data_IF_510519309150
#
_entry.id   IF_510519309150
#
_cell.length_a   1.000
_cell.length_b   1.000
_cell.length_c   1.000
_cell.angle_alpha   90.00
_cell.angle_beta   90.00
_cell.angle_gamma   90.00
#
_symmetry.space_group_name_H-M   'P 1'
#
loop_
_entity.id
_entity.type
_entity.pdbx_description
1 polymer ?
#
# COMPACT_ATOMS: atom_id res chain seq x y z
N UNK A 1 -13.44 -13.34 33.90
CA UNK A 1 -14.64 -12.95 33.18
C UNK A 1 -14.78 -11.42 33.26
N UNK A 2 -14.56 -10.93 31.78
CA UNK A 2 -15.00 -9.19 31.54
C UNK A 2 -15.95 -9.18 31.74
N UNK A 3 -15.99 -8.36 32.10
CA UNK A 3 -17.07 -7.10 31.94
C UNK A 3 -17.60 -6.18 30.40
N UNK A 4 -18.69 -5.98 29.82
CA UNK A 4 -18.84 -5.65 28.51
C UNK A 4 -18.37 -3.83 28.65
N UNK A 5 -17.64 -3.82 28.07
CA UNK A 5 -16.97 -2.42 27.90
C UNK A 5 -16.88 -1.64 26.95
N UNK A 6 -16.98 0.19 26.97
CA UNK A 6 -16.72 0.99 25.63
C UNK A 6 -15.32 1.10 25.62
N UNK A 7 -14.45 0.89 24.84
CA UNK A 7 -12.95 1.46 24.62
C UNK A 7 -12.88 3.19 24.93
N UNK A 8 -13.77 3.89 24.12
CA UNK A 8 -13.98 5.35 23.91
C UNK A 8 -13.70 5.88 25.98
N UNK A 9 -14.36 5.03 26.66
CA UNK A 9 -14.47 5.58 27.69
C UNK A 9 -13.56 5.19 29.08
N UNK A 10 -12.59 4.43 28.51
CA UNK A 10 -11.04 3.46 29.51
C UNK A 10 -10.46 4.81 29.89
N UNK A 11 -10.03 5.00 31.01
CA UNK A 11 -8.92 5.74 31.73
C UNK A 11 -7.56 4.34 31.41
N UNK A 12 -6.47 4.71 31.34
CA UNK A 12 -5.57 3.75 32.02
C UNK A 12 -5.52 3.54 32.70
N UNK A 13 -6.33 3.19 33.73
CA UNK A 13 -6.81 2.39 34.82
C UNK A 13 -7.60 1.08 34.26
N UNK A 14 -8.29 1.50 33.26
CA UNK A 14 -9.52 0.85 33.24
C UNK A 14 -8.57 -0.18 32.10
N UNK A 15 -7.96 0.62 31.09
CA UNK A 15 -6.72 -0.62 30.24
C UNK A 15 -6.29 -1.66 31.05
N UNK A 16 -5.23 -0.84 32.03
CA UNK A 16 -4.94 -2.22 32.85
C UNK A 16 -5.37 -3.14 33.70
N UNK A 17 -6.97 -3.07 34.20
CA UNK A 17 -7.87 -4.08 34.30
C UNK A 17 -7.84 -4.67 33.70
N UNK A 18 -7.97 -4.67 32.25
CA UNK A 18 -7.99 -5.51 31.27
C UNK A 18 -6.29 -6.15 30.93
N UNK A 19 -5.86 -6.25 31.56
CA UNK A 19 -4.14 -6.73 31.53
C UNK A 19 -2.87 -6.05 30.47
N UNK A 20 -3.65 -4.34 30.57
CA UNK A 20 -2.15 -3.81 29.57
C UNK A 20 -1.52 -3.26 30.71
N UNK A 21 -0.14 -2.94 30.55
CA UNK A 21 0.67 -2.04 31.00
C UNK A 21 0.11 -0.62 31.15
N UNK A 22 0.77 -0.18 32.30
CA UNK A 22 0.45 1.42 32.14
C UNK A 22 0.97 1.97 30.55
N UNK A 23 1.95 2.02 30.49
CA UNK A 23 2.73 2.42 29.16
C UNK A 23 1.90 1.84 28.13
N UNK A 24 1.64 0.59 28.06
CA UNK A 24 0.62 0.06 26.76
C UNK A 24 -0.81 0.78 27.09
N UNK A 25 -1.30 0.82 27.77
CA UNK A 25 -2.60 1.98 28.26
C UNK A 25 -2.44 3.20 27.86
N UNK A 26 -1.36 4.02 28.12
CA UNK A 26 -1.18 5.28 27.79
C UNK A 26 -1.29 5.44 26.51
N UNK A 27 -0.12 4.52 25.56
CA UNK A 27 -0.31 4.43 24.12
C UNK A 27 -1.53 4.29 23.59
N UNK A 28 -2.13 3.17 23.89
CA UNK A 28 -3.87 3.05 23.24
C UNK A 28 -4.41 4.73 22.77
N UNK A 29 -4.59 5.17 24.28
CA UNK A 29 -4.95 6.71 24.81
C UNK A 29 -4.85 7.37 23.33
N UNK A 30 -3.17 7.34 23.08
CA UNK A 30 -2.33 8.45 22.88
C UNK A 30 -2.63 8.21 21.06
N UNK A 31 -2.48 7.40 20.92
CA UNK A 31 -3.59 6.58 19.43
C UNK A 31 -4.72 6.80 19.40
N UNK A 32 -5.70 6.76 19.88
CA UNK A 32 -7.29 6.99 19.93
C UNK A 32 -7.14 8.63 19.56
N UNK A 33 -6.31 9.21 20.68
CA UNK A 33 -6.69 10.94 19.86
C UNK A 33 -5.48 11.58 19.00
N UNK A 34 -4.59 10.83 18.68
CA UNK A 34 -3.50 11.47 17.41
C UNK A 34 -4.14 10.78 16.07
N UNK A 35 -4.88 8.99 15.93
CA UNK A 35 -4.89 8.62 14.68
C UNK A 35 -6.35 8.55 14.14
N UNK A 36 -6.74 8.78 15.59
CA UNK A 36 -8.39 8.33 15.25
C UNK A 36 -9.52 9.38 15.32
N UNK A 37 -8.60 10.61 15.73
CA UNK A 37 -9.64 12.04 16.06
C UNK A 37 -10.37 11.85 17.21
N UNK A 38 -9.76 11.47 18.47
CA UNK A 38 -10.24 11.04 19.84
C UNK A 38 -11.52 10.27 20.07
N UNK A 39 -11.73 9.34 18.96
CA UNK A 39 -12.79 7.94 19.27
C UNK A 39 -12.17 6.82 18.02
N UNK A 40 -12.46 5.82 19.11
CA UNK A 40 -12.68 4.38 18.35
C UNK A 40 -14.15 4.03 17.54
N UNK A 41 -13.96 3.88 16.90
CA UNK A 41 -15.50 3.57 15.89
C UNK A 41 -16.20 2.55 15.50
N UNK A 42 -14.81 1.76 15.57
CA UNK A 42 -14.96 -0.09 14.44
C UNK A 42 -13.74 -0.68 15.64
N UNK A 43 -14.14 -1.94 15.70
CA UNK A 43 -13.24 -3.10 15.85
C UNK A 43 -11.89 -2.98 15.34
N UNK A 44 -11.92 -2.78 13.94
CA UNK A 44 -10.64 -2.68 13.18
C UNK A 44 -9.75 -1.56 13.68
N UNK A 45 -10.57 -0.07 14.44
CA UNK A 45 -9.57 0.90 14.95
C UNK A 45 -8.60 0.10 16.13
N UNK A 46 -9.62 -1.03 16.91
CA UNK A 46 -8.70 -1.23 18.15
C UNK A 46 -8.03 -2.52 17.53
N UNK A 47 -8.42 -2.94 16.74
CA UNK A 47 -6.96 -4.38 15.94
C UNK A 47 -5.84 -3.76 15.16
N UNK A 48 -6.24 -2.11 14.81
CA UNK A 48 -4.82 -1.61 13.64
C UNK A 48 -4.33 -1.02 15.13
N UNK A 49 -4.38 -0.89 16.26
CA UNK A 49 -3.43 -0.12 17.24
C UNK A 49 -2.58 -1.05 17.95
N UNK A 50 -1.26 -1.14 17.74
CA UNK A 50 -0.27 -1.90 17.16
C UNK A 50 -0.07 -2.13 18.71
N UNK A 51 -0.63 -1.80 20.05
CA UNK A 51 -0.68 -2.00 21.28
C UNK A 51 -1.04 -3.40 21.46
N UNK A 52 -2.57 -3.50 20.85
CA UNK A 52 -2.97 -4.66 21.32
C UNK A 52 -3.18 -5.64 20.47
N UNK A 53 -2.55 -6.59 20.95
CA UNK A 53 -2.24 -7.64 20.77
C UNK A 53 -3.12 -9.01 19.86
N UNK A 54 -2.64 -9.33 18.80
CA UNK A 54 -4.21 -10.09 17.94
C UNK A 54 -4.65 -11.13 18.94
N UNK A 55 -4.02 -11.69 19.64
CA UNK A 55 -4.52 -12.61 20.87
C UNK A 55 -5.23 -12.10 21.34
N UNK A 56 -5.13 -10.77 22.29
CA UNK A 56 -5.53 -10.09 23.28
C UNK A 56 -6.34 -9.43 22.92
N UNK A 57 -6.88 -8.71 21.37
CA UNK A 57 -8.09 -8.44 20.71
C UNK A 57 -9.18 -9.70 20.80
N UNK A 58 -8.83 -10.88 20.74
CA UNK A 58 -9.35 -11.82 20.10
C UNK A 58 -10.10 -12.41 21.82
N UNK A 59 -9.74 -12.11 22.68
CA UNK A 59 -10.41 -12.53 24.27
C UNK A 59 -10.81 -10.65 24.29
N UNK A 60 -10.98 -10.02 24.33
CA UNK A 60 -11.44 -8.85 24.38
C UNK A 60 -12.99 -8.37 23.23
N UNK A 61 -12.60 -8.76 22.12
CA UNK A 61 -13.41 -8.49 21.04
C UNK A 61 -15.32 -8.44 21.28
N UNK A 62 -15.88 -9.30 22.07
CA UNK A 62 -16.95 -10.16 22.46
C UNK A 62 -17.09 -9.33 23.66
N UNK A 63 -16.33 -8.65 24.62
CA UNK A 63 -16.75 -7.46 25.46
C UNK A 63 -17.13 -6.22 24.93
N UNK A 64 -16.81 -5.88 23.88
CA UNK A 64 -16.42 -4.27 23.24
C UNK A 64 -17.63 -4.14 22.74
N UNK A 65 -17.98 -2.82 23.67
CA UNK A 65 -19.58 -1.88 23.23
C UNK A 65 -18.75 -0.93 22.50
N UNK A 66 -18.93 -0.50 21.48
CA UNK A 66 -18.81 0.82 20.75
C UNK A 66 -20.34 1.69 20.58
N UNK A 67 -20.03 2.66 20.74
CA UNK A 67 -21.45 3.69 20.70
C UNK A 67 -21.73 3.25 18.75
N UNK A 68 -23.20 3.37 18.80
CA UNK A 68 -23.55 3.19 17.43
C UNK A 68 -23.34 4.82 17.04
N UNK A 69 -22.82 4.95 16.16
CA UNK A 69 -22.79 5.75 15.45
C UNK A 69 -23.34 5.74 14.12
N UNK A 70 -24.64 5.72 13.96
CA UNK A 70 -25.04 5.58 12.72
C UNK A 70 -24.89 5.50 11.53
N UNK A 71 -23.77 5.15 11.05
CA UNK A 71 -23.27 4.30 10.00
C UNK A 71 -23.81 2.78 9.93
N UNK A 72 -24.84 2.54 8.79
CA UNK A 72 -25.19 1.52 8.80
C UNK A 72 -23.70 0.73 8.75
N UNK A 73 -23.71 -0.19 9.84
CA UNK A 73 -23.07 -1.92 9.41
C UNK A 73 -24.14 -2.61 8.51
N UNK A 74 -23.68 -1.30 7.20
CA UNK A 74 -23.58 -2.81 6.35
C UNK A 74 -22.71 -3.72 6.67
N UNK A 75 -23.24 -4.68 7.06
CA UNK A 75 -23.28 -5.96 7.27
C UNK A 75 -23.13 -6.23 5.63
N UNK A 76 -22.11 -6.01 4.66
CA UNK A 76 -21.71 -6.44 3.50
C UNK A 76 -21.13 -7.98 4.16
N UNK A 77 -22.51 -9.05 3.85
CA UNK A 77 -21.64 -9.94 3.76
C UNK A 77 -20.77 -10.15 2.80
N UNK A 78 -19.00 -10.35 2.86
CA UNK A 78 -18.17 -9.80 2.12
C UNK A 78 -18.46 -10.57 0.91
N UNK A 79 -19.20 -10.10 -0.29
CA UNK A 79 -19.26 -10.83 -1.32
C UNK A 79 -17.66 -10.84 -1.68
N UNK A 80 -17.22 -11.72 -1.94
CA UNK A 80 -15.69 -12.92 -2.25
C UNK A 80 -15.46 -11.07 -3.84
N UNK A 81 -14.52 -10.83 -3.47
CA UNK A 81 -14.22 -9.86 -4.56
C UNK A 81 -13.82 -10.58 -5.57
N UNK A 82 -14.84 -10.11 -6.77
CA UNK A 82 -14.84 -10.74 -8.15
C UNK A 82 -13.57 -10.04 -8.62
N UNK A 83 -12.53 -10.67 -8.69
CA UNK A 83 -10.67 -10.70 -9.13
C UNK A 83 -11.08 -10.31 -10.38
N UNK A 84 -11.72 -10.69 -11.20
CA UNK A 84 -11.96 -10.53 -12.99
C UNK A 84 -12.38 -9.38 -13.23
N UNK A 85 -12.73 -8.35 -12.71
CA UNK A 85 -12.56 -7.31 -12.43
C UNK A 85 -11.97 -6.08 -11.83
N UNK A 86 -11.31 -6.72 -10.95
CA UNK A 86 -9.91 -5.87 -10.07
C UNK A 86 -8.96 -5.28 -11.00
N UNK A 87 -8.72 -4.03 -11.42
CA UNK A 87 -7.53 -3.42 -11.93
C UNK A 87 -6.44 -3.82 -10.97
N UNK A 88 -4.98 -4.48 -11.21
CA UNK A 88 -3.94 -4.52 -10.87
C UNK A 88 -3.39 -3.23 -10.86
N UNK A 89 -3.65 -1.97 -11.00
CA UNK A 89 -3.10 -0.80 -11.01
C UNK A 89 -4.07 -0.41 -9.72
N UNK A 90 -5.51 -0.66 -9.44
CA UNK A 90 -5.81 0.29 -8.30
C UNK A 90 -6.43 -1.56 -7.35
N UNK A 91 -5.69 -2.07 -7.33
CA UNK A 91 -6.34 -3.62 -6.61
C UNK A 91 -5.80 -2.94 -5.21
N UNK A 92 -6.23 -3.40 -3.95
CA UNK A 92 -6.13 -2.29 -2.52
C UNK A 92 -5.24 -3.53 -2.19
N UNK A 93 -4.29 -3.27 -0.61
CA UNK A 93 -3.79 -4.13 0.42
C UNK A 93 -4.77 -5.29 0.14
N UNK A 94 -5.83 -4.87 0.92
CA UNK A 94 -6.67 -5.89 1.36
C UNK A 94 -7.46 -6.75 0.35
N UNK A 95 -7.61 -6.66 -0.82
CA UNK A 95 -8.43 -7.20 -1.72
C UNK A 95 -6.25 -8.44 -1.92
N UNK A 96 -5.60 -8.19 -1.82
CA UNK A 96 -4.21 -8.40 -2.19
C UNK A 96 -4.50 -9.56 -1.65
N UNK A 97 -4.66 -9.51 -0.19
CA UNK A 97 -4.70 -10.24 0.63
C UNK A 97 -5.27 -11.51 0.64
N UNK A 98 -6.88 -10.75 0.91
CA UNK A 98 -8.08 -11.68 0.12
C UNK A 98 -7.59 -12.75 -0.92
N UNK A 99 -6.97 -12.15 -1.94
CA UNK A 99 -6.40 -13.17 -2.78
C UNK A 99 -5.44 -14.50 -2.50
N UNK A 100 -4.89 -13.81 -1.63
CA UNK A 100 -3.94 -15.06 -1.33
C UNK A 100 -2.05 -14.71 -0.39
N UNK A 101 -1.82 -12.97 -0.78
CA UNK A 101 -0.81 -12.25 -0.85
C UNK A 101 -0.68 -12.17 1.04
N UNK A 102 0.52 -12.72 1.82
CA UNK A 102 0.36 -12.20 3.08
C UNK A 102 0.97 -10.86 3.11
N UNK A 103 0.95 -10.16 4.38
CA UNK A 103 1.26 -8.48 4.62
C UNK A 103 2.54 -7.95 4.01
N UNK A 104 3.01 -8.84 4.07
CA UNK A 104 4.97 -8.59 3.48
C UNK A 104 4.75 -8.58 1.66
N UNK A 105 4.24 -9.61 1.10
CA UNK A 105 3.80 -10.04 0.02
C UNK A 105 3.17 -8.68 -0.61
N UNK A 106 1.81 -7.83 -0.22
CA UNK A 106 0.73 -7.05 -0.57
C UNK A 106 1.81 -6.06 -0.32
N UNK A 107 2.70 -5.54 0.83
CA UNK A 107 2.97 -4.27 0.93
C UNK A 107 4.19 -4.25 0.13
N UNK A 108 4.96 -4.97 -0.81
CA UNK A 108 5.98 -4.82 -1.68
C UNK A 108 5.28 -5.04 -3.14
N UNK A 109 4.01 -5.74 -3.03
CA UNK A 109 3.54 -5.00 -4.55
C UNK A 109 2.80 -3.61 -4.94
N UNK A 110 2.00 -3.19 -3.30
CA UNK A 110 1.55 -1.73 -3.38
C UNK A 110 2.98 -0.54 -3.72
N UNK A 111 4.31 -1.05 -2.91
CA UNK A 111 5.17 -0.49 -2.67
C UNK A 111 6.04 0.02 -4.20
N UNK A 112 6.15 -1.04 -5.09
CA UNK A 112 6.84 -1.35 -6.45
C UNK A 112 6.22 -0.46 -7.41
N UNK A 113 4.21 -0.66 -6.99
CA UNK A 113 3.64 0.06 -8.05
C UNK A 113 3.39 1.34 -7.97
N UNK A 114 3.64 1.40 -6.80
CA UNK A 114 3.71 3.17 -6.14
C UNK A 114 4.98 4.14 -6.78
N UNK A 115 6.07 3.69 -6.52
CA UNK A 115 7.40 3.88 -7.36
C UNK A 115 7.52 3.92 -8.65
N UNK A 116 7.03 3.06 -9.30
CA UNK A 116 6.49 3.13 -10.73
C UNK A 116 5.74 4.06 -11.15
N UNK A 117 4.48 4.07 -10.29
CA UNK A 117 3.34 5.36 -11.19
C UNK A 117 2.76 4.09 -11.76
N UNK A 118 2.45 3.24 -11.05
CA UNK A 118 1.72 2.00 -12.15
C UNK A 118 2.16 1.28 -13.00
N UNK A 119 1.93 0.49 -13.18
CA UNK A 119 2.34 -0.90 -14.11
C UNK A 119 1.58 -0.75 -15.16
N UNK A 120 2.59 -0.86 -16.68
CA UNK A 120 2.36 -0.33 -17.73
C UNK A 120 2.33 -2.12 -18.66
N UNK A 121 2.59 -3.05 -18.00
CA UNK A 121 3.01 -4.15 -18.16
C UNK A 121 2.76 -5.36 -17.15
N UNK A 122 1.86 -6.60 -17.70
CA UNK A 122 1.93 -7.45 -16.63
C UNK A 122 3.33 -8.25 -16.85
N UNK A 123 4.15 -7.84 -16.87
CA UNK A 123 5.33 -8.33 -17.06
C UNK A 123 6.07 -7.50 -15.90
N UNK A 124 5.71 -6.64 -15.79
CA UNK A 124 5.75 -5.62 -14.43
C UNK A 124 6.16 -6.39 -12.82
N UNK A 125 4.34 -7.24 -12.95
CA UNK A 125 4.20 -7.32 -12.25
C UNK A 125 4.47 -8.57 -11.62
N UNK A 126 4.90 -9.85 -12.95
CA UNK A 126 5.65 -10.91 -12.35
C UNK A 126 6.92 -10.24 -11.95
N UNK A 127 7.61 -9.19 -12.52
CA UNK A 127 9.42 -9.08 -11.84
C UNK A 127 9.31 -8.21 -10.54
N UNK A 128 7.82 -7.56 -9.78
CA UNK A 128 8.15 -7.72 -8.32
C UNK A 128 8.61 -8.69 -7.32
N UNK A 129 9.58 -8.41 -7.02
CA UNK A 129 10.59 -9.19 -5.88
C UNK A 129 9.91 -9.38 -5.21
N UNK A 130 10.24 -10.76 -4.28
CA UNK A 130 9.50 -11.40 -3.20
C UNK A 130 8.23 -11.45 -2.96
N UNK A 131 7.94 -11.70 -4.30
CA UNK A 131 6.35 -12.20 -4.65
C UNK A 131 6.51 -13.63 -4.79
N UNK A 132 5.55 -14.22 -4.21
CA UNK A 132 5.17 -16.17 -5.25
C UNK A 132 4.97 -15.78 -6.64
N UNK A 133 5.37 -16.71 -7.51
CA UNK A 133 5.45 -16.30 -8.51
C UNK A 133 3.98 -17.06 -9.48
N UNK A 134 3.88 -18.54 -8.69
CA UNK A 134 2.21 -18.54 -8.54
C UNK A 134 1.02 -18.04 -8.78
N UNK A 135 1.14 -16.94 -7.49
CA UNK A 135 0.00 -16.51 -6.90
C UNK A 135 -0.16 -15.40 -7.89
N UNK A 136 1.22 -14.57 -8.50
CA UNK A 136 1.73 -13.46 -9.25
C UNK A 136 0.71 -13.65 -10.25
N UNK A 137 1.38 -14.87 -11.23
CA UNK A 137 1.03 -15.43 -12.41
C UNK A 137 -1.03 -15.61 -12.06
N UNK A 138 -1.60 -16.31 -11.26
CA UNK A 138 -2.94 -15.99 -11.22
C UNK A 138 -3.28 -14.87 -11.01
N UNK A 139 -3.22 -14.15 -10.59
CA UNK A 139 -3.82 -12.66 -10.22
C UNK A 139 -3.87 -11.91 -12.02
N UNK A 140 -2.64 -11.78 -12.55
CA UNK A 140 -2.46 -11.38 -13.96
C UNK A 140 -3.44 -12.45 -14.62
N UNK A 141 -3.78 -13.33 -14.60
CA UNK A 141 -5.06 -14.46 -15.49
C UNK A 141 -6.16 -14.06 -15.37
N UNK A 142 -6.58 -13.61 -14.06
CA UNK A 142 -7.86 -13.21 -13.13
C UNK A 142 -8.15 -11.67 -13.38
N UNK A 143 -6.84 -10.62 -13.26
CA UNK A 143 -7.36 -9.64 -12.92
C UNK A 143 -7.31 -8.50 -14.39
N UNK A 144 -7.63 -7.25 -14.29
CA UNK A 144 -7.32 -6.44 -15.55
C UNK A 144 -6.00 -5.89 -14.99
N UNK A 145 -5.68 -4.81 -16.33
CA UNK A 145 -4.37 -4.07 -16.35
C UNK A 145 -4.48 -2.70 -16.93
N UNK A 146 -5.59 -2.00 -16.54
CA UNK A 146 -5.38 -1.06 -17.18
C UNK A 146 -4.52 0.34 -16.77
N UNK A 147 -4.00 0.85 -17.92
CA UNK A 147 -3.06 1.87 -18.28
C UNK A 147 -3.25 3.11 -18.36
N UNK A 148 -4.27 3.50 -18.48
CA UNK A 148 -4.33 5.14 -19.26
C UNK A 148 -4.40 5.68 -17.78
N UNK A 149 -4.25 5.68 -16.65
CA UNK A 149 -3.75 6.72 -15.46
C UNK A 149 -2.53 6.79 -15.31
N UNK A 150 -1.40 5.67 -16.12
CA UNK A 150 0.00 6.19 -15.95
C UNK A 150 0.43 7.28 -16.61
N UNK A 151 1.00 7.82 -15.88
CA UNK A 151 1.65 9.12 -16.35
C UNK A 151 2.69 8.41 -16.93
N UNK A 152 3.28 9.09 -18.17
CA UNK A 152 4.89 9.19 -19.11
C UNK A 152 5.14 10.67 -19.16
N UNK A 153 6.31 11.01 -19.15
CA UNK A 153 6.98 12.05 -19.59
C UNK A 153 7.59 12.06 -20.68
N UNK A 154 8.18 13.23 -21.14
CA UNK A 154 9.09 12.94 -22.33
C UNK A 154 10.45 13.71 -21.02
N UNK A 155 11.82 12.69 -22.11
CA UNK A 155 13.28 13.18 -20.72
C UNK A 155 13.03 14.50 -20.42
N UNK A 156 13.07 15.40 -21.27
CA UNK A 156 12.74 16.96 -20.90
C UNK A 156 12.30 17.38 -19.51
N UNK A 157 10.84 16.70 -20.09
CA UNK A 157 9.31 16.85 -19.05
C UNK A 157 10.00 16.35 -17.57
N UNK A 158 10.39 15.11 -17.94
CA UNK A 158 10.63 14.31 -16.32
C UNK A 158 10.93 15.47 -15.28
N UNK A 159 10.04 15.09 -13.76
CA UNK A 159 10.21 15.93 -12.66
C UNK A 159 11.80 15.31 -12.36
N UNK A 160 12.79 15.89 -11.69
CA UNK A 160 14.09 15.05 -11.51
C UNK A 160 13.54 14.50 -9.94
N UNK A 161 12.62 14.42 -9.05
CA UNK A 161 12.41 13.62 -7.97
C UNK A 161 11.83 12.85 -8.31
N UNK A 162 11.49 12.78 -9.57
CA UNK A 162 10.32 11.33 -10.19
C UNK A 162 11.50 11.04 -11.10
N UNK A 163 12.65 10.86 -11.69
CA UNK A 163 13.64 10.49 -12.12
C UNK A 163 14.45 9.84 -10.82
N UNK A 164 15.00 10.59 -9.92
CA UNK A 164 15.51 9.50 -9.02
C UNK A 164 14.89 8.77 -7.89
N UNK A 165 13.62 8.94 -7.67
CA UNK A 165 12.69 7.95 -7.60
C UNK A 165 12.21 6.71 -7.93
N UNK A 166 12.49 6.88 -9.52
CA UNK A 166 11.51 5.57 -9.84
C UNK A 166 12.22 4.65 -10.26
N UNK A 167 12.38 3.18 -9.85
CA UNK A 167 13.21 1.98 -10.03
C UNK A 167 13.95 1.88 -11.24
N UNK A 168 13.24 2.40 -12.83
CA UNK A 168 13.75 1.96 -14.24
C UNK A 168 15.13 3.31 -14.07
N UNK A 169 14.60 4.59 -13.48
CA UNK A 169 15.11 5.71 -13.32
C UNK A 169 16.78 6.16 -13.08
N UNK A 170 16.68 5.49 -11.63
CA UNK A 170 17.49 6.62 -10.47
C UNK A 170 18.94 5.91 -10.78
N UNK A 171 19.56 5.34 -11.40
CA UNK A 171 20.81 5.19 -11.43
C UNK A 171 21.10 5.71 -12.50
N UNK A 172 20.75 6.48 -13.78
CA UNK A 172 20.70 6.81 -15.28
C UNK A 172 20.19 8.60 -14.34
N UNK A 173 19.44 9.03 -13.17
CA UNK A 173 18.70 10.24 -13.20
C UNK A 173 19.55 11.37 -12.98
N UNK A 174 20.89 11.71 -12.38
CA UNK A 174 21.82 12.70 -12.62
C UNK A 174 22.50 12.92 -13.84
N UNK A 175 23.07 11.44 -14.70
CA UNK A 175 23.10 12.00 -16.09
C UNK A 175 22.07 12.47 -17.12
N UNK A 176 20.90 11.85 -16.86
CA UNK A 176 19.88 12.47 -17.66
C UNK A 176 19.47 13.77 -17.39
N UNK A 177 19.64 14.20 -15.94
CA UNK A 177 19.55 15.82 -15.75
C UNK A 177 20.41 16.38 -16.30
N UNK A 178 21.54 16.10 -16.32
CA UNK A 178 23.00 16.81 -17.03
C UNK A 178 22.79 16.57 -18.34
N UNK A 179 22.29 16.05 -19.48
CA UNK A 179 22.54 15.34 -20.56
C UNK A 179 20.92 16.31 -21.25
N UNK A 180 19.69 16.41 -20.84
CA UNK A 180 18.78 17.13 -20.92
C UNK A 180 18.95 19.01 -21.32
N UNK A 181 19.59 19.60 -20.51
CA UNK A 181 20.65 20.41 -20.97
C UNK A 181 21.15 20.53 -21.56
N UNK A 182 22.26 19.90 -22.32
CA UNK A 182 23.14 19.98 -23.10
C UNK A 182 22.63 19.56 -24.47
N UNK A 183 21.66 18.75 -24.67
CA UNK A 183 20.81 18.30 -25.75
C UNK A 183 19.75 18.45 -25.64
N UNK A 184 18.92 19.31 -26.92
CA UNK A 184 17.39 19.80 -26.94
C UNK A 184 16.40 18.18 -27.40
N UNK A 185 17.57 17.17 -28.32
CA UNK A 185 16.59 16.27 -28.92
C UNK A 185 17.03 14.93 -27.86
N UNK A 186 15.87 13.90 -27.36
CA UNK A 186 16.20 13.07 -27.00
C UNK A 186 17.15 11.94 -27.68
N UNK A 187 17.45 11.79 -28.79
CA UNK A 187 18.12 11.02 -29.57
C UNK A 187 19.61 10.91 -29.22
N UNK A 188 19.98 12.37 -28.95
CA UNK A 188 20.81 12.70 -28.50
C UNK A 188 21.68 12.28 -26.95
N UNK A 189 20.21 12.69 -26.20
CA UNK A 189 20.38 12.03 -24.75
C UNK A 189 20.78 10.42 -24.49
N UNK A 190 19.66 9.70 -25.57
CA UNK A 190 20.21 8.55 -25.55
C UNK A 190 21.36 7.64 -26.19
N UNK A 191 21.75 8.74 -26.97
CA UNK A 191 23.11 7.69 -27.43
C UNK A 191 24.27 8.33 -26.63
N UNK A 192 24.46 9.44 -25.58
CA UNK A 192 24.95 9.85 -24.90
C UNK A 192 25.15 9.12 -23.01
N UNK A 193 23.59 8.23 -23.23
CA UNK A 193 23.48 7.55 -21.56
C UNK A 193 24.11 6.70 -21.60
N UNK A 194 24.11 5.79 -23.00
CA UNK A 194 24.89 4.28 -22.71
C UNK A 194 24.55 3.52 -22.05
N UNK A 195 23.30 3.42 -21.45
CA UNK A 195 22.34 2.17 -21.06
C UNK A 195 22.85 1.23 -21.19
N UNK A 196 22.31 -0.30 -21.01
CA UNK A 196 22.18 -1.36 -21.97
C UNK A 196 20.89 -1.58 -22.20
N UNK A 197 20.59 -1.81 -23.60
CA UNK A 197 19.33 -2.18 -24.18
C UNK A 197 17.81 -2.68 -23.51
N UNK A 198 18.33 -3.20 -22.42
CA UNK A 198 17.47 -3.80 -21.42
C UNK A 198 16.91 -2.64 -20.55
N UNK A 199 17.74 -1.77 -19.78
CA UNK A 199 17.47 -0.68 -19.22
C UNK A 199 16.66 0.07 -19.70
N UNK A 200 16.87 0.18 -21.15
CA UNK A 200 16.43 1.57 -21.63
C UNK A 200 15.15 0.89 -22.31
N UNK A 201 14.99 -0.31 -22.90
CA UNK A 201 13.20 -0.97 -23.33
C UNK A 201 12.30 -0.28 -22.12
N UNK A 202 12.94 -1.45 -20.66
CA UNK A 202 12.09 -0.11 -19.75
C UNK A 202 12.05 0.59 -19.23
N UNK A 203 12.96 1.93 -19.54
CA UNK A 203 12.62 3.12 -19.18
C UNK A 203 11.78 4.15 -20.48
N UNK A 204 11.19 3.13 -21.55
CA UNK A 204 11.08 3.70 -22.49
C UNK A 204 9.16 3.29 -22.35
N UNK A 205 9.15 2.33 -21.40
CA UNK A 205 7.91 1.64 -20.76
C UNK A 205 6.97 3.32 -20.07
N UNK A 206 7.56 4.27 -19.70
CA UNK A 206 7.20 5.44 -18.78
C UNK A 206 7.57 6.55 -19.79
N UNK A 207 7.76 6.63 -21.25
CA UNK A 207 7.91 7.90 -21.70
C UNK A 207 7.07 8.10 -22.99
N UNK A 208 6.61 9.21 -22.99
CA UNK A 208 5.87 9.45 -24.14
C UNK A 208 6.63 9.26 -25.51
#
# INVERSE_FOLDING_TARGET
TYQKFNPNDLSAEGWQKLGFSLKQAESIIKYKEKKLKGQFRTLDDLKNCFMISEEKFNQLKNYIILPESSIEIKSSEKKATDFSKVDLNQITFNQLKEFGFDDKAAGTYMNFRKKLGGFVTTQQVLQTYNLDPILVEKLIQTGNLDVSKVRKYTLHEAPEEWLKEHPYFKYSAEKIIQLRNLYPNEVDIWKNLKVKPEYEQRMKLYLK
#
